data_IF_302672238344
#
_entry.id   IF_302672238344
#
_cell.length_a   1.000
_cell.length_b   1.000
_cell.length_c   1.000
_cell.angle_alpha   90.00
_cell.angle_beta   90.00
_cell.angle_gamma   90.00
#
_symmetry.space_group_name_H-M   'P 1'
#
loop_
_entity.id
_entity.type
_entity.pdbx_description
1 polymer ?
#
# COMPACT_ATOMS: atom_id res chain seq x y z
N UNK A 1 9.12 9.28 -2.52
CA UNK A 1 9.24 7.84 -1.86
C UNK A 1 8.37 7.31 -0.11
N UNK A 2 8.87 8.80 0.35
CA UNK A 2 7.93 8.09 1.80
C UNK A 2 6.26 7.94 1.78
N UNK A 3 6.09 9.00 0.94
CA UNK A 3 4.38 8.85 0.64
C UNK A 3 3.27 7.93 0.74
N UNK A 4 3.52 7.08 0.20
CA UNK A 4 3.19 5.88 0.58
C UNK A 4 2.74 4.68 1.26
N UNK A 5 3.93 4.59 2.18
CA UNK A 5 3.94 3.89 3.53
C UNK A 5 3.61 4.68 4.60
N UNK A 6 3.89 6.11 4.45
CA UNK A 6 3.44 6.65 5.51
C UNK A 6 1.91 6.72 5.09
N UNK A 7 0.96 7.23 4.17
CA UNK A 7 -0.10 7.01 4.11
C UNK A 7 -0.52 5.87 4.57
N UNK A 8 -0.23 4.51 3.87
CA UNK A 8 -0.81 3.35 4.33
C UNK A 8 -0.88 3.16 6.12
N UNK A 9 0.19 3.24 6.59
CA UNK A 9 0.31 3.74 8.22
C UNK A 9 -0.23 4.07 8.62
N UNK A 10 -0.39 5.62 8.29
CA UNK A 10 -0.97 6.75 8.56
C UNK A 10 -2.71 6.47 8.66
N UNK A 11 -3.36 6.09 7.49
CA UNK A 11 -4.85 5.10 7.19
C UNK A 11 -4.92 4.34 8.42
N UNK A 12 -4.25 3.83 8.79
CA UNK A 12 -4.20 2.13 10.07
C UNK A 12 -4.91 2.82 11.21
N UNK A 13 -3.70 4.28 11.87
CA UNK A 13 -3.69 4.98 12.83
C UNK A 13 -5.11 5.44 12.78
N UNK A 14 -6.01 6.22 11.88
CA UNK A 14 -6.87 6.93 12.04
C UNK A 14 -8.61 6.15 11.83
N UNK A 15 -8.24 4.96 11.08
CA UNK A 15 -9.38 4.10 11.12
C UNK A 15 -9.30 3.64 12.41
N UNK A 16 -8.09 3.61 13.12
CA UNK A 16 -7.90 2.64 14.34
C UNK A 16 -7.76 0.88 14.39
N UNK A 17 -7.36 0.78 13.47
CA UNK A 17 -6.81 -0.96 12.56
C UNK A 17 -5.27 -1.27 12.90
N UNK A 18 -5.26 -1.08 13.77
CA UNK A 18 -4.23 -1.80 14.79
C UNK A 18 -3.33 -2.91 14.51
N UNK A 19 -4.32 -3.84 14.04
CA UNK A 19 -4.18 -4.96 13.32
C UNK A 19 -3.16 -4.87 11.82
N UNK A 20 -3.49 -3.93 11.40
CA UNK A 20 -3.06 -3.64 9.95
C UNK A 20 -2.00 -3.14 10.04
N UNK A 21 -1.95 -1.85 11.04
CA UNK A 21 -0.71 -1.54 11.41
C UNK A 21 0.60 -2.50 11.39
N UNK A 22 0.14 -3.30 12.51
CA UNK A 22 1.10 -4.39 12.84
C UNK A 22 1.36 -4.97 11.42
N UNK A 23 0.10 -5.80 10.58
CA UNK A 23 0.67 -6.36 9.55
C UNK A 23 1.37 -5.74 8.36
N UNK A 24 1.40 -4.41 8.54
CA UNK A 24 1.82 -3.49 7.65
C UNK A 24 3.61 -3.75 7.89
N UNK A 25 3.80 -3.53 8.89
CA UNK A 25 5.31 -3.45 9.66
C UNK A 25 6.23 -4.56 9.64
N UNK A 26 4.98 -5.69 9.66
CA UNK A 26 5.68 -6.76 9.29
C UNK A 26 6.20 -7.39 8.48
N UNK A 27 5.23 -6.78 6.67
CA UNK A 27 5.62 -6.75 5.66
C UNK A 27 6.58 -5.96 5.15
N UNK A 28 6.62 -4.63 5.96
CA UNK A 28 7.64 -3.57 6.02
C UNK A 28 8.64 -3.75 5.89
N UNK A 29 9.06 -4.68 7.26
CA UNK A 29 10.40 -4.91 7.78
C UNK A 29 10.92 -5.98 7.05
N UNK A 30 10.16 -7.46 6.62
CA UNK A 30 10.62 -8.75 5.70
C UNK A 30 10.68 -7.99 4.16
N UNK A 31 10.58 -6.94 3.70
CA UNK A 31 10.61 -6.53 2.15
C UNK A 31 11.95 -5.67 2.60
N UNK A 32 12.16 -4.24 3.53
CA UNK A 32 13.15 -4.19 3.98
C UNK A 32 14.67 -4.95 4.08
N UNK A 33 14.66 -5.99 4.20
CA UNK A 33 15.40 -6.89 4.98
C UNK A 33 15.90 -7.74 3.75
N UNK A 34 14.88 -8.17 2.54
CA UNK A 34 15.07 -9.40 2.02
C UNK A 34 15.56 -8.16 0.77
N UNK A 35 15.46 -6.94 0.34
CA UNK A 35 15.95 -5.90 -0.50
C UNK A 35 17.65 -5.33 -0.23
N UNK A 36 17.87 -5.00 1.06
CA UNK A 36 18.81 -5.04 1.40
C UNK A 36 19.80 -5.76 1.59
N UNK A 37 19.48 -7.11 1.60
CA UNK A 37 19.98 -8.60 1.66
C UNK A 37 20.77 -8.66 0.25
N UNK A 38 19.40 -8.95 -0.94
CA UNK A 38 19.32 -9.20 -2.01
C UNK A 38 20.59 -8.11 -2.72
N UNK A 39 20.32 -6.62 -2.37
CA UNK A 39 21.45 -5.61 -2.92
C UNK A 39 22.89 -5.81 -2.31
N UNK A 40 22.93 -5.99 -0.82
CA UNK A 40 24.41 -6.78 -0.32
C UNK A 40 25.00 -7.96 -1.13
N UNK A 41 24.25 -8.36 -1.57
CA UNK A 41 24.74 -10.40 -2.11
C UNK A 41 24.80 -10.09 -3.28
N UNK A 42 24.29 -9.33 -4.41
CA UNK A 42 24.44 -9.52 -5.85
C UNK A 42 24.83 -8.14 -6.30
N UNK A 43 25.54 -7.23 -5.87
CA UNK A 43 25.95 -6.19 -6.04
C UNK A 43 26.06 -6.02 -7.81
N UNK A 44 24.71 -5.67 -7.77
CA UNK A 44 24.90 -5.34 -9.46
C UNK A 44 24.99 -3.71 -9.28
N UNK A 45 25.85 -3.62 -10.79
CA UNK A 45 25.77 -2.22 -11.12
C UNK A 45 24.92 -1.51 -11.71
N UNK A 46 24.54 -0.38 -11.12
CA UNK A 46 23.45 0.74 -12.08
C UNK A 46 23.70 0.82 -13.09
N UNK A 47 22.30 0.99 -14.24
CA UNK A 47 22.93 1.45 -15.67
C UNK A 47 22.96 2.87 -15.39
N UNK A 48 23.17 4.02 -14.61
CA UNK A 48 24.39 5.36 -14.67
C UNK A 48 25.17 5.17 -14.27
N UNK A 49 25.84 3.71 -13.53
CA UNK A 49 27.18 3.67 -12.92
C UNK A 49 27.15 4.43 -11.26
N UNK A 50 26.20 4.92 -10.72
CA UNK A 50 25.79 5.54 -9.19
C UNK A 50 26.55 4.47 -8.45
N UNK A 51 26.41 3.45 -8.45
CA UNK A 51 26.58 2.28 -7.51
C UNK A 51 26.23 1.13 -7.89
N UNK A 52 26.57 -0.14 -6.66
CA UNK A 52 26.66 -1.54 -6.85
C UNK A 52 24.86 -2.34 -6.26
N UNK A 53 24.54 -1.32 -5.70
CA UNK A 53 22.99 -1.76 -5.08
C UNK A 53 22.15 -1.36 -6.31
N UNK A 54 22.11 -1.77 -7.59
CA UNK A 54 20.63 -2.36 -8.39
C UNK A 54 19.76 -2.93 -7.88
N UNK A 55 19.82 -4.15 -8.05
CA UNK A 55 18.90 -5.42 -8.03
C UNK A 55 18.25 -5.32 -5.90
N UNK A 56 16.80 -5.64 -5.93
CA UNK A 56 15.85 -5.14 -6.88
C UNK A 56 16.15 -3.71 -6.44
N UNK A 57 14.89 -2.81 -7.18
CA UNK A 57 14.82 -1.56 -7.03
C UNK A 57 14.05 -1.51 -5.66
N UNK A 58 14.77 -0.94 -4.38
CA UNK A 58 14.12 -0.83 -3.31
C UNK A 58 12.71 0.32 -3.40
N UNK A 59 12.78 1.30 -4.31
CA UNK A 59 11.99 2.15 -4.17
C UNK A 59 10.64 1.53 -4.72
N UNK A 60 10.81 0.95 -6.03
CA UNK A 60 9.60 -0.36 -6.39
C UNK A 60 9.20 -0.91 -5.16
N UNK A 61 9.77 -2.00 -4.82
CA UNK A 61 9.34 -2.97 -3.86
C UNK A 61 8.57 -2.06 -2.32
N UNK A 62 8.82 -0.91 -1.80
CA UNK A 62 8.21 -0.47 -0.65
C UNK A 62 7.24 0.24 -1.60
N UNK A 63 6.98 0.86 -2.80
CA UNK A 63 5.95 1.08 -3.29
C UNK A 63 4.60 0.35 -3.55
N UNK A 64 4.97 -1.10 -3.93
CA UNK A 64 4.05 -2.30 -4.09
C UNK A 64 4.00 -3.09 -3.22
N UNK A 65 4.61 -2.55 -1.57
CA UNK A 65 4.27 -3.38 -0.98
C UNK A 65 3.12 -2.56 -0.20
N UNK A 66 2.92 -1.47 -0.03
CA UNK A 66 2.33 -0.39 0.54
C UNK A 66 0.43 -0.09 -0.34
N UNK A 67 1.02 -0.29 -1.48
CA UNK A 67 0.02 -0.74 -2.34
C UNK A 67 -0.87 -2.23 -2.87
N UNK A 68 -0.19 -2.83 -2.22
CA UNK A 68 -0.76 -4.31 -1.93
C UNK A 68 -1.26 -4.90 -0.41
N UNK A 69 -0.57 -3.86 0.23
CA UNK A 69 -1.29 -3.61 2.01
C UNK A 69 -2.44 -3.40 1.76
N UNK A 70 -2.53 -1.88 0.93
CA UNK A 70 -4.01 -1.44 0.76
C UNK A 70 -5.00 -2.03 -0.04
N UNK A 71 -4.66 -3.52 -1.08
CA UNK A 71 -5.32 -4.25 -1.58
C UNK A 71 -5.99 -5.25 -1.17
N UNK A 72 -4.94 -5.72 0.00
CA UNK A 72 -5.12 -6.99 1.07
C UNK A 72 -6.15 -6.88 1.86
N UNK A 73 -5.68 -5.56 2.46
CA UNK A 73 -6.54 -5.22 3.84
C UNK A 73 -7.80 -5.23 3.44
N UNK A 74 -7.82 -3.77 2.59
CA UNK A 74 -9.17 -2.61 2.17
C UNK A 74 -9.67 -3.27 0.70
N UNK A 75 -9.36 -4.27 0.52
CA UNK A 75 -9.80 -4.04 -1.08
C UNK A 75 -9.21 -2.99 -2.60
N UNK A 76 -9.71 -3.72 -3.38
CA UNK A 76 -8.62 -3.25 -4.49
C UNK A 76 -9.34 -1.82 -4.77
N UNK A 77 -10.41 -1.80 -4.93
CA UNK A 77 -10.90 -0.18 -5.28
C UNK A 77 -10.12 0.61 -4.43
N UNK A 78 -9.91 0.68 -3.33
CA UNK A 78 -8.68 1.50 -2.83
C UNK A 78 -7.46 1.46 -3.02
N UNK A 79 -6.94 0.70 -3.31
CA UNK A 79 -5.80 0.01 -3.58
C UNK A 79 -5.55 0.25 -5.38
N UNK A 80 -6.56 0.69 -6.74
CA UNK A 80 -6.49 1.58 -7.80
C UNK A 80 -5.42 2.16 -7.76
N UNK A 81 -5.42 3.32 -7.39
CA UNK A 81 -4.98 4.86 -7.29
C UNK A 81 -3.18 4.67 -6.80
N UNK A 82 -3.03 3.70 -5.32
CA UNK A 82 -1.77 3.38 -5.23
C UNK A 82 -1.11 2.78 -5.87
N UNK A 83 -1.57 1.33 -6.55
CA UNK A 83 -1.10 0.98 -7.89
C UNK A 83 -0.60 1.71 -8.85
N UNK A 84 -1.57 2.79 -9.34
CA UNK A 84 -0.98 3.36 -10.22
C UNK A 84 0.36 4.61 -9.86
N UNK A 85 0.30 4.91 -8.68
CA UNK A 85 1.48 5.69 -7.89
C UNK A 85 2.51 4.71 -8.50
N UNK A 86 2.59 3.79 -7.69
CA UNK A 86 3.51 2.60 -7.54
C UNK A 86 4.18 2.57 -8.63
N UNK A 87 3.31 2.32 -9.96
CA UNK A 87 3.81 1.90 -11.12
C UNK A 87 4.35 3.42 -11.74
N UNK A 88 3.85 4.35 -11.49
CA UNK A 88 4.58 5.59 -11.87
C UNK A 88 6.33 5.86 -11.36
N UNK A 89 6.50 5.02 -9.86
CA UNK A 89 7.67 4.89 -9.28
C UNK A 89 8.36 4.23 -9.90
N UNK A 90 8.09 3.07 -10.02
CA UNK A 90 8.77 1.74 -11.02
C UNK A 90 9.09 2.39 -12.31
N UNK A 91 8.27 3.26 -13.19
CA UNK A 91 8.82 4.21 -14.44
C UNK A 91 9.96 5.33 -14.16
N UNK A 92 9.60 5.85 -13.32
CA UNK A 92 10.53 6.68 -12.70
C UNK A 92 11.94 6.35 -12.81
N UNK A 93 12.30 5.55 -12.13
CA UNK A 93 13.45 4.52 -12.14
C UNK A 93 14.48 4.40 -13.06
N UNK A 94 13.42 3.84 -14.26
CA UNK A 94 13.75 2.96 -15.27
C UNK A 94 14.32 4.52 -16.13
N UNK A 95 13.22 5.51 -15.80
CA UNK A 95 13.15 6.71 -17.15
C UNK A 95 14.45 7.29 -16.80
N UNK A 96 15.29 7.70 -14.82
CA UNK A 96 16.29 8.26 -14.95
C UNK A 96 17.54 7.16 -14.57
N UNK A 97 17.81 6.14 -15.22
CA UNK A 97 19.10 5.21 -15.44
C UNK A 97 19.01 4.91 -13.95
N UNK A 98 18.51 4.74 -13.09
CA UNK A 98 18.51 4.59 -11.87
C UNK A 98 18.44 2.93 -11.57
N UNK A 99 17.73 2.01 -12.54
CA UNK A 99 17.36 0.75 -12.19
C UNK A 99 17.02 0.34 -13.77
N UNK A 100 17.68 -1.10 -13.98
CA UNK A 100 17.24 -1.80 -15.42
C UNK A 100 15.41 -2.61 -15.11
N UNK A 101 14.75 -2.66 -16.03
CA UNK A 101 13.33 -3.24 -16.35
C UNK A 101 13.46 -4.49 -15.01
N UNK A 102 13.99 -5.02 -15.54
CA UNK A 102 14.17 -6.21 -14.47
C UNK A 102 14.64 -6.16 -12.91
N UNK A 103 14.96 -5.21 -12.58
CA UNK A 103 15.33 -5.04 -10.81
C UNK A 103 13.78 -4.22 -10.50
N UNK A 104 13.14 -3.61 -11.56
CA UNK A 104 11.64 -3.10 -11.07
C UNK A 104 10.75 -3.77 -10.75
N UNK A 105 10.79 -5.36 -11.93
CA UNK A 105 9.82 -6.25 -11.82
C UNK A 105 9.96 -7.10 -10.68
N UNK A 106 11.35 -7.04 -10.27
CA UNK A 106 11.70 -7.68 -8.98
C UNK A 106 11.33 -7.22 -7.93
N UNK A 107 11.30 -5.98 -7.45
CA UNK A 107 10.79 -4.85 -6.44
C UNK A 107 9.52 -4.76 -6.74
N UNK A 108 8.49 -5.16 -7.36
CA UNK A 108 7.50 -5.39 -7.62
C UNK A 108 7.27 -6.71 -6.85
N UNK A 109 7.34 -7.89 -7.08
CA UNK A 109 7.27 -8.64 -6.86
C UNK A 109 7.52 -8.97 -5.23
N UNK A 110 8.65 -8.48 -4.80
CA UNK A 110 9.19 -9.01 -3.63
C UNK A 110 8.02 -8.41 -2.52
N UNK A 111 7.38 -6.78 -3.35
CA UNK A 111 6.48 -6.08 -2.23
C UNK A 111 4.75 -6.66 -2.23
N UNK A 112 4.60 -7.58 -3.24
CA UNK A 112 3.39 -7.67 -3.45
C UNK A 112 3.39 -9.16 -2.33
N UNK A 113 4.74 -10.41 -2.77
CA UNK A 113 4.81 -11.11 -1.60
C UNK A 113 5.12 -10.58 -0.39
N UNK A 114 5.95 -9.80 0.01
CA UNK A 114 5.71 -9.81 1.13
C UNK A 114 4.99 -9.29 2.27
N UNK A 115 3.73 -7.95 1.26
CA UNK A 115 2.74 -8.06 1.76
C UNK A 115 1.55 -9.08 2.20
N UNK A 116 1.73 -10.08 1.08
CA UNK A 116 0.87 -11.23 1.42
C UNK A 116 0.54 -12.11 2.10
N UNK A 117 2.34 -12.37 3.01
CA UNK A 117 2.48 -13.11 3.59
C UNK A 117 1.54 -12.39 4.87
N UNK A 118 1.64 -11.09 5.46
CA UNK A 118 1.43 -10.83 6.89
C UNK A 118 -0.16 -10.48 6.43
N UNK A 119 -0.36 -9.59 5.42
CA UNK A 119 -1.79 -8.77 5.49
C UNK A 119 -2.68 -9.88 5.34
N UNK A 120 -3.69 -9.26 6.48
CA UNK A 120 -5.49 -10.44 6.54
C UNK A 120 -5.92 -9.68 6.03
N UNK A 121 -7.32 -9.84 5.42
CA UNK A 121 -8.52 -8.96 4.89
C UNK A 121 -9.56 -8.51 6.11
N UNK A 122 -9.52 -7.23 5.84
CA UNK A 122 -10.28 -6.80 7.22
C UNK A 122 -12.03 -7.13 6.92
N UNK A 123 -12.53 -7.57 7.86
CA UNK A 123 -13.62 -8.25 8.26
C UNK A 123 -14.62 -6.89 8.55
N UNK A 124 -15.67 -7.49 8.03
CA UNK A 124 -16.95 -6.04 8.58
C UNK A 124 -17.36 -6.20 9.99
N UNK A 125 -16.73 -7.03 10.62
CA UNK A 125 -17.43 -7.29 12.09
C UNK A 125 -16.18 -6.44 13.08
N UNK A 126 -15.08 -6.35 12.58
CA UNK A 126 -14.69 -5.50 13.24
C UNK A 126 -14.95 -4.02 12.80
N UNK A 127 -15.83 -3.60 12.11
CA UNK A 127 -16.44 -2.27 11.89
C UNK A 127 -17.18 -1.75 13.23
N UNK A 128 -16.30 -0.73 14.12
CA UNK A 128 -16.63 -0.04 15.14
C UNK A 128 -17.94 0.43 14.33
N UNK A 129 -19.12 1.22 15.21
CA UNK A 129 -20.55 1.43 14.73
C UNK A 129 -20.17 2.98 13.91
N UNK A 130 -19.27 3.68 14.04
CA UNK A 130 -18.74 4.72 13.09
C UNK A 130 -17.94 4.22 11.66
N UNK A 131 -17.31 3.12 11.73
CA UNK A 131 -16.73 2.74 10.25
C UNK A 131 -17.03 3.10 9.09
N UNK A 132 -18.25 3.38 8.93
CA UNK A 132 -18.56 3.54 7.38
C UNK A 132 -18.76 4.43 7.30
N UNK A 133 -19.16 5.80 8.26
CA UNK A 133 -19.06 7.19 7.96
C UNK A 133 -17.61 7.79 7.77
N UNK A 134 -16.56 7.09 8.07
CA UNK A 134 -15.70 7.90 8.09
C UNK A 134 -14.71 7.64 6.84
N UNK A 135 -14.86 6.67 5.79
CA UNK A 135 -14.38 6.36 5.00
C UNK A 135 -15.55 6.61 3.48
N UNK A 136 -16.55 6.98 3.85
CA UNK A 136 -17.56 7.51 2.93
C UNK A 136 -17.83 8.92 3.28
N UNK A 137 -17.56 9.66 3.97
CA UNK A 137 -17.22 10.81 4.48
C UNK A 137 -16.32 11.84 3.74
N UNK A 138 -15.04 11.10 3.95
CA UNK A 138 -13.93 11.21 2.94
C UNK A 138 -13.80 11.35 1.27
N UNK A 139 -15.12 10.21 0.46
CA UNK A 139 -14.79 9.95 -0.55
C UNK A 139 -16.41 11.23 -1.20
N UNK A 140 -17.11 11.97 -0.84
CA UNK A 140 -18.21 12.53 -0.76
C UNK A 140 -17.46 14.12 -1.05
N UNK A 141 -17.02 14.26 -2.13
CA UNK A 141 -16.44 15.68 -2.47
C UNK A 141 -16.55 15.62 -4.25
N UNK A 142 -17.79 16.49 -4.36
CA UNK A 142 -18.50 16.16 -6.47
C UNK A 142 -19.44 16.11 -6.19
N UNK A 143 -20.69 16.66 -6.61
CA UNK A 143 -21.71 16.29 -7.13
C UNK A 143 -23.16 16.86 -6.59
N UNK A 144 -23.65 17.41 -7.24
CA UNK A 144 -24.09 19.04 -6.97
C UNK A 144 -26.03 18.27 -6.53
N UNK A 145 -26.89 19.03 -5.92
CA UNK A 145 -28.47 18.82 -5.54
C UNK A 145 -29.44 17.95 -5.59
N UNK A 146 -30.11 17.72 -4.69
CA UNK A 146 -31.27 17.11 -4.39
C UNK A 146 -31.39 15.69 -4.40
N UNK A 147 -31.93 15.42 -3.10
CA UNK A 147 -32.93 14.85 -2.49
C UNK A 147 -32.99 13.71 -1.46
N UNK A 148 -33.98 14.22 -0.51
CA UNK A 148 -35.08 13.47 0.68
C UNK A 148 -34.24 12.41 1.08
N UNK A 149 -34.15 12.17 2.60
CA UNK A 149 -33.69 11.41 3.62
C UNK A 149 -35.22 10.52 4.69
N UNK A 150 -35.03 9.33 3.79
CA UNK A 150 -35.77 9.03 4.91
C UNK A 150 -35.51 7.96 6.14
N UNK A 151 -35.52 8.49 8.13
CA UNK A 151 -34.86 7.67 9.10
C UNK A 151 -35.66 6.86 9.10
N UNK A 152 -34.94 5.47 8.76
CA UNK A 152 -35.27 4.14 9.63
C UNK A 152 -35.24 3.70 10.93
N UNK A 153 -35.48 3.98 11.89
CA UNK A 153 -35.29 3.22 13.26
C UNK A 153 -35.39 2.22 13.16
N UNK A 154 -34.38 1.37 13.43
CA UNK A 154 -34.09 -0.52 13.70
C UNK A 154 -34.53 -0.10 14.92
N UNK A 155 -35.90 -0.81 15.82
CA UNK A 155 -36.11 -1.51 16.93
C UNK A 155 -35.04 -2.31 17.36
N UNK A 156 -34.39 -2.23 18.85
CA UNK A 156 -33.81 -2.68 19.72
C UNK A 156 -34.61 -4.06 20.10
N UNK A 157 -34.80 -5.08 19.55
CA UNK A 157 -35.61 -6.30 20.77
C UNK A 157 -34.75 -6.58 21.88
N UNK A 158 -35.76 -6.76 22.94
CA UNK A 158 -35.36 -7.22 24.19
C UNK A 158 -35.12 -8.23 24.65
#
# INVERSE_FOLDING_TARGET
>A
MLSLPITSVSSTFLIQDYVGSRDFLYGFGLNAAVTEGLKRALQRERPDGSDEKSFPSGHTSISFQSASFIHFRYGLRYAVPAYAAAAFVGYSRVYADAHFVKDVVAGLALGVISSGIFTEKRSEESRGPDGDLGMALHLRFGGGLGTSWSMGFAEVGR
#
